data_IF_187375988164
#
_entry.id   IF_187375988164
#
_cell.length_a   1.000
_cell.length_b   1.000
_cell.length_c   1.000
_cell.angle_alpha   90.00
_cell.angle_beta   90.00
_cell.angle_gamma   90.00
#
_symmetry.space_group_name_H-M   'P 1'
#
loop_
_entity.id
_entity.type
_entity.pdbx_description
1 polymer ?
#
# COMPACT_ATOMS: atom_id res chain seq x y z
N UNK A 1 3.62 -8.04 15.91
CA UNK A 1 3.32 -7.82 14.68
C UNK A 1 4.43 -7.34 13.97
N UNK A 2 4.96 -7.86 12.40
CA UNK A 2 5.62 -6.83 11.48
C UNK A 2 4.77 -6.33 10.88
N UNK A 3 4.86 -4.92 10.27
CA UNK A 3 4.12 -4.63 9.58
C UNK A 3 5.29 -3.93 8.27
N UNK A 4 4.88 -4.01 7.35
CA UNK A 4 5.79 -3.76 6.05
C UNK A 4 5.04 -2.91 5.06
N UNK A 5 5.54 -1.68 4.65
CA UNK A 5 5.63 -1.17 3.47
C UNK A 5 6.15 -1.34 2.52
N UNK A 6 6.08 -0.91 0.88
CA UNK A 6 6.84 -1.16 0.29
C UNK A 6 7.01 -0.13 0.00
N UNK A 7 8.14 0.59 -0.94
CA UNK A 7 8.26 1.49 -1.86
C UNK A 7 8.94 0.88 -3.27
N UNK A 8 8.33 1.45 -3.98
CA UNK A 8 9.11 0.89 -5.66
C UNK A 8 8.78 1.83 -6.79
N UNK A 9 9.57 1.57 -8.13
CA UNK A 9 8.71 1.84 -9.41
C UNK A 9 7.58 0.99 -9.82
N UNK A 10 7.08 1.14 -10.55
CA UNK A 10 6.34 0.64 -11.45
C UNK A 10 6.86 0.71 -12.87
N UNK A 11 6.57 -0.33 -13.64
CA UNK A 11 6.14 -0.42 -15.29
C UNK A 11 5.51 0.36 -15.73
N UNK A 12 5.12 1.13 -16.35
CA UNK A 12 3.95 1.67 -16.98
C UNK A 12 2.92 0.61 -17.70
N UNK A 13 1.90 0.25 -17.38
CA UNK A 13 0.85 -0.44 -18.06
C UNK A 13 1.52 -2.00 -18.24
N UNK A 14 2.63 -2.27 -16.86
CA UNK A 14 2.95 -3.89 -17.73
C UNK A 14 2.64 -4.63 -16.18
N UNK A 15 1.18 -5.20 -15.97
CA UNK A 15 0.85 -6.06 -15.48
C UNK A 15 2.25 -6.81 -14.98
N UNK A 16 2.68 -8.12 -15.73
CA UNK A 16 3.00 -9.26 -15.01
C UNK A 16 4.61 -8.94 -15.12
N UNK A 17 5.22 -7.80 -15.70
CA UNK A 17 6.65 -6.96 -15.09
C UNK A 17 6.26 -6.96 -13.35
N UNK A 18 5.62 -6.25 -13.42
CA UNK A 18 5.42 -5.44 -12.13
C UNK A 18 4.59 -6.65 -10.88
N UNK A 19 3.88 -7.78 -11.18
CA UNK A 19 3.73 -8.83 -10.45
C UNK A 19 4.96 -9.19 -10.19
N UNK A 20 5.89 -9.78 -11.37
CA UNK A 20 7.47 -10.32 -11.01
C UNK A 20 8.19 -9.40 -10.15
N UNK A 21 8.27 -8.07 -10.41
CA UNK A 21 8.63 -7.19 -9.49
C UNK A 21 7.86 -7.37 -8.13
N UNK A 22 7.00 -7.70 -7.97
CA UNK A 22 5.90 -7.55 -6.44
C UNK A 22 6.69 -8.82 -5.78
N UNK A 23 6.83 -9.86 -6.23
CA UNK A 23 7.12 -10.94 -5.59
C UNK A 23 8.61 -11.20 -4.76
N UNK A 24 9.24 -10.32 -5.67
CA UNK A 24 10.52 -10.12 -4.96
C UNK A 24 10.36 -9.56 -3.32
N UNK A 25 9.76 -8.43 -3.41
CA UNK A 25 9.47 -7.36 -2.20
C UNK A 25 8.49 -8.26 -1.58
N UNK A 26 7.57 -9.32 -1.79
CA UNK A 26 6.99 -10.39 -0.64
C UNK A 26 8.05 -11.26 -0.18
N UNK A 27 8.52 -11.42 -1.16
CA UNK A 27 9.66 -12.65 -0.34
C UNK A 27 10.52 -11.91 0.49
N UNK A 28 11.05 -10.91 0.30
CA UNK A 28 11.77 -10.21 1.41
C UNK A 28 11.02 -9.72 2.46
N UNK A 29 10.17 -9.57 2.10
CA UNK A 29 9.05 -9.27 3.68
C UNK A 29 8.44 -10.45 4.16
N UNK A 30 8.61 -11.39 4.05
CA UNK A 30 8.16 -13.15 4.45
C UNK A 30 9.68 -13.16 5.10
N UNK A 31 10.75 -12.71 4.41
CA UNK A 31 12.21 -13.05 5.43
C UNK A 31 11.98 -12.77 6.43
N UNK A 32 11.42 -11.24 6.54
CA UNK A 32 11.73 -10.72 7.78
C UNK A 32 10.58 -10.76 8.78
N UNK A 33 9.75 -11.88 8.64
CA UNK A 33 8.64 -12.16 9.40
C UNK A 33 7.60 -11.44 8.81
N UNK A 34 7.25 -10.68 7.96
CA UNK A 34 6.29 -9.31 8.28
C UNK A 34 4.65 -10.17 7.91
N UNK A 35 3.69 -9.90 8.93
CA UNK A 35 2.86 -10.36 9.20
C UNK A 35 1.50 -9.54 7.99
N UNK A 36 2.03 -8.34 7.36
CA UNK A 36 1.18 -7.86 6.68
C UNK A 36 2.44 -6.54 5.68
N UNK A 37 2.49 -6.51 4.72
CA UNK A 37 2.69 -6.28 3.40
C UNK A 37 1.99 -5.09 2.66
N UNK A 38 2.16 -3.79 2.31
CA UNK A 38 1.44 -2.63 1.26
C UNK A 38 1.90 -2.34 0.80
N UNK A 39 1.59 -2.66 -0.82
CA UNK A 39 2.63 -1.39 -1.85
C UNK A 39 1.77 -0.13 -2.31
N UNK A 40 2.22 0.58 -2.89
CA UNK A 40 1.79 1.93 -3.20
C UNK A 40 0.74 1.83 -4.33
N UNK A 41 -0.45 2.61 -4.49
CA UNK A 41 -2.02 2.71 -5.20
C UNK A 41 -1.29 2.85 -6.31
N UNK A 42 -2.32 1.07 -7.28
CA UNK A 42 -2.30 1.33 -8.69
C UNK A 42 -0.56 0.43 -8.73
N UNK A 43 -0.03 -0.25 -7.97
CA UNK A 43 0.94 -0.73 -7.71
C UNK A 43 1.83 -1.85 -9.05
N UNK A 44 0.33 -2.10 -9.90
CA UNK A 44 0.79 -3.21 -10.48
C UNK A 44 0.77 -2.43 -11.84
N UNK A 45 0.29 -1.38 -12.12
CA UNK A 45 -0.12 -0.62 -13.18
C UNK A 45 0.91 0.59 -13.72
N UNK A 46 1.16 1.08 -12.37
CA UNK A 46 1.53 2.03 -11.70
C UNK A 46 0.28 3.37 -12.46
N UNK A 47 0.67 4.49 -12.05
CA UNK A 47 -0.68 5.48 -11.90
C UNK A 47 -0.88 6.26 -13.07
N UNK A 48 -2.01 5.30 -14.01
CA UNK A 48 -1.77 5.50 -15.46
C UNK A 48 -3.53 5.59 -15.80
N UNK A 49 -4.09 6.46 -15.46
CA UNK A 49 -5.61 7.19 -15.16
C UNK A 49 -6.34 6.58 -16.75
N UNK A 50 -5.09 6.86 -18.23
CA UNK A 50 -5.78 7.02 -19.41
C UNK A 50 -5.58 5.02 -19.95
N UNK A 51 -4.61 4.61 -18.99
CA UNK A 51 -5.17 2.67 -19.12
C UNK A 51 -5.96 2.01 -18.34
N UNK A 52 -6.10 3.05 -17.89
CA UNK A 52 -7.37 2.01 -17.00
C UNK A 52 -8.60 1.14 -17.21
N UNK A 53 -9.11 1.56 -18.36
CA UNK A 53 -10.41 0.93 -19.12
C UNK A 53 -9.37 -0.56 -19.94
N UNK A 54 -8.22 -0.38 -20.23
CA UNK A 54 -7.49 -1.22 -20.64
C UNK A 54 -6.92 -2.47 -19.98
N UNK A 55 -6.43 -1.88 -18.56
CA UNK A 55 -6.10 -2.67 -17.74
C UNK A 55 -6.25 -3.49 -16.14
N UNK A 56 -8.21 -2.37 -16.45
CA UNK A 56 -8.87 -3.10 -15.38
C UNK A 56 -8.89 -4.17 -15.20
N UNK A 57 -9.15 -5.05 -14.13
CA UNK A 57 -9.69 -6.33 -13.94
C UNK A 57 -10.40 -6.83 -12.83
N UNK A 58 -10.22 -7.96 -12.38
CA UNK A 58 -10.80 -8.18 -10.67
C UNK A 58 -10.34 -8.69 -9.96
N UNK A 59 -10.49 -9.02 -9.11
CA UNK A 59 -9.65 -9.76 -7.64
C UNK A 59 -9.61 -11.10 -8.09
N UNK A 60 -10.26 -12.04 -9.05
CA UNK A 60 -10.44 -13.19 -9.69
C UNK A 60 -9.26 -13.53 -11.07
N UNK A 61 -8.47 -12.35 -11.21
CA UNK A 61 -7.54 -12.90 -12.07
C UNK A 61 -6.29 -13.81 -11.38
N UNK A 62 -5.85 -14.27 -12.57
CA UNK A 62 -5.28 -15.66 -12.37
C UNK A 62 -4.04 -15.09 -12.04
N UNK A 63 -3.32 -14.05 -13.03
CA UNK A 63 -1.53 -13.53 -12.32
C UNK A 63 -1.99 -13.10 -11.20
N UNK A 64 -3.06 -12.98 -10.45
CA UNK A 64 -2.68 -12.67 -9.10
C UNK A 64 -2.05 -14.11 -7.92
N UNK A 65 -2.56 -15.69 -8.93
CA UNK A 65 -2.68 -16.51 -7.53
C UNK A 65 -1.02 -17.30 -7.04
N UNK A 66 0.01 -16.43 -7.33
CA UNK A 66 1.15 -16.21 -6.61
C UNK A 66 1.36 -15.55 -5.67
N UNK A 67 0.77 -14.43 -5.57
CA UNK A 67 0.51 -13.48 -4.54
C UNK A 67 -0.26 -14.39 -3.37
N UNK A 68 -1.51 -14.77 -3.78
CA UNK A 68 -2.31 -15.57 -2.52
C UNK A 68 -1.51 -16.72 -2.51
N UNK A 69 -0.95 -17.88 -3.23
CA UNK A 69 -0.33 -19.01 -2.65
C UNK A 69 0.79 -18.42 -1.81
N UNK A 70 1.63 -17.30 -1.96
CA UNK A 70 2.58 -16.69 -0.87
C UNK A 70 1.83 -16.68 0.55
N UNK A 71 0.93 -15.52 0.13
CA UNK A 71 0.01 -15.10 1.49
C UNK A 71 -0.63 -16.79 2.16
N UNK A 72 -0.85 -17.25 1.57
CA UNK A 72 -1.34 -18.97 2.50
C UNK A 72 0.23 -18.95 3.01
N UNK A 73 1.12 -19.62 2.23
CA UNK A 73 1.74 -20.48 2.90
C UNK A 73 2.78 -19.74 3.98
N UNK A 74 2.62 -18.43 3.93
CA UNK A 74 3.50 -18.15 5.11
C UNK A 74 2.95 -17.01 5.88
N UNK A 75 1.45 -16.89 6.19
CA UNK A 75 0.70 -16.14 7.00
C UNK A 75 0.65 -14.90 6.66
N UNK A 76 1.30 -14.19 5.68
CA UNK A 76 1.38 -13.01 5.56
C UNK A 76 -0.08 -12.38 4.75
N UNK A 77 -0.58 -11.15 5.39
CA UNK A 77 -1.25 -10.53 4.58
C UNK A 77 -1.01 -9.39 3.56
N UNK A 78 -1.44 -9.19 2.44
CA UNK A 78 -0.82 -8.58 1.20
C UNK A 78 -1.32 -7.92 0.75
N UNK A 79 -1.24 -6.42 0.20
CA UNK A 79 -2.51 -4.89 -0.33
C UNK A 79 -1.27 -4.88 -1.39
N UNK A 80 -2.04 -4.89 -2.96
CA UNK A 80 -1.93 -4.63 -4.24
C UNK A 80 -2.60 -3.37 -4.81
N UNK A 81 -2.01 -2.86 -5.48
CA UNK A 81 -2.75 -1.93 -6.15
C UNK A 81 -2.94 -2.20 -7.71
N UNK A 82 -4.23 -1.86 -7.96
CA UNK A 82 -4.57 -1.74 -9.31
C UNK A 82 -5.45 -1.43 -10.01
N UNK A 83 -6.33 -0.70 -11.00
CA UNK A 83 -7.93 -0.68 -11.68
C UNK A 83 -8.52 -1.97 -11.28
N UNK A 84 -9.86 -2.00 -10.94
CA UNK A 84 -10.67 -2.99 -11.19
C UNK A 84 -11.78 -2.45 -11.70
N UNK A 85 -12.86 -3.67 -12.03
CA UNK A 85 -14.04 -3.24 -12.87
C UNK A 85 -14.82 -3.98 -12.34
N UNK A 86 -16.07 -3.27 -12.14
CA UNK A 86 -17.74 -3.85 -12.36
C UNK A 86 -18.36 -3.42 -12.95
N UNK A 87 -18.66 -4.47 -14.16
CA UNK A 87 -20.25 -3.99 -15.47
C UNK A 87 -19.20 -3.17 -16.17
N UNK A 88 -19.58 -1.95 -15.70
CA UNK A 88 -19.16 -0.29 -16.52
C UNK A 88 -18.24 0.17 -16.23
N UNK A 89 -18.37 -0.23 -15.01
CA UNK A 89 -17.47 1.19 -13.85
C UNK A 89 -16.14 0.42 -13.41
N UNK A 90 -15.24 1.71 -13.29
CA UNK A 90 -13.64 1.74 -12.98
C UNK A 90 -13.53 1.81 -12.26
N UNK A 91 -12.44 1.16 -11.00
CA UNK A 91 -12.34 1.88 -9.34
C UNK A 91 -10.58 1.49 -9.35
N UNK A 92 -10.13 2.58 -8.61
CA UNK A 92 -8.55 2.64 -7.78
C UNK A 92 -9.45 1.80 -6.99
N UNK A 93 -8.68 0.42 -6.90
CA UNK A 93 -8.49 -0.35 -5.99
C UNK A 93 -7.13 -1.26 -5.21
N UNK A 94 -7.41 -1.52 -3.91
CA UNK A 94 -6.64 -2.41 -3.60
C UNK A 94 -7.08 -4.15 -3.28
N UNK A 95 -5.97 -4.82 -3.79
CA UNK A 95 -6.64 -6.12 -3.66
C UNK A 95 -5.71 -6.75 -2.79
N UNK A 96 -6.76 -7.17 -1.77
CA UNK A 96 -5.91 -8.02 -0.31
C UNK A 96 -6.02 -9.35 -0.39
N UNK A 97 -4.92 -9.84 -0.02
CA UNK A 97 -4.58 -11.35 0.06
C UNK A 97 -4.85 -11.06 1.84
N UNK A 98 -5.19 -12.13 2.49
CA UNK A 98 -5.28 -12.98 3.37
C UNK A 98 -5.10 -15.02 3.46
N UNK A 99 -4.11 -14.92 4.56
CA UNK A 99 -4.06 -16.22 4.42
C UNK A 99 -5.21 -17.17 4.34
N UNK A 100 -5.32 -18.13 3.52
CA UNK A 100 -6.58 -19.18 3.56
C UNK A 100 -8.07 -18.89 3.59
N UNK A 101 -8.42 -17.58 2.51
CA UNK A 101 -9.40 -16.62 2.74
C UNK A 101 -9.69 -16.10 1.64
N UNK A 102 -10.97 -15.80 1.12
CA UNK A 102 -11.02 -15.56 -0.04
C UNK A 102 -10.46 -13.56 -0.34
N UNK A 103 -10.20 -13.20 -1.47
CA UNK A 103 -9.53 -12.01 -1.38
C UNK A 103 -10.53 -10.95 -1.70
N UNK A 104 -10.46 -9.62 -1.21
CA UNK A 104 -10.78 -8.90 -0.81
C UNK A 104 -10.59 -7.08 -1.76
N UNK A 105 -11.65 -7.43 -2.64
CA UNK A 105 -10.96 -5.62 -3.19
C UNK A 105 -11.89 -4.29 -2.47
N UNK A 106 -10.71 -3.77 -1.54
CA UNK A 106 -11.32 -2.38 -1.32
C UNK A 106 -10.96 -1.02 -2.34
N UNK A 107 -12.58 -0.66 -2.88
CA UNK A 107 -11.85 0.05 -3.66
C UNK A 107 -12.10 1.91 -3.01
N UNK A 108 -11.38 2.81 -3.41
CA UNK A 108 -11.29 4.27 -3.41
C UNK A 108 -12.67 4.64 -2.84
N UNK A 109 -12.52 5.03 -2.18
CA UNK A 109 -13.72 5.94 -2.24
C UNK A 109 -14.27 7.58 -2.11
N UNK A 110 -12.58 7.74 -1.71
CA UNK A 110 -12.83 9.74 -2.14
C UNK A 110 -11.87 9.56 -3.30
N UNK A 111 -12.26 10.26 -4.19
CA UNK A 111 -11.32 9.97 -5.35
C UNK A 111 -11.02 11.59 -5.16
N UNK A 112 -9.78 11.64 -5.91
CA UNK A 112 -9.03 13.23 -6.39
C UNK A 112 -10.02 14.09 -7.08
N UNK A 113 -10.31 14.98 -7.52
CA UNK A 113 -11.05 15.58 -8.63
C UNK A 113 -10.38 15.09 -10.03
N UNK A 114 -9.41 14.79 -10.79
CA UNK A 114 -9.04 14.37 -11.67
C UNK A 114 -9.66 13.26 -11.68
N UNK A 115 -9.54 12.41 -10.66
CA UNK A 115 -9.47 10.70 -11.28
C UNK A 115 -11.42 10.69 -11.25
N UNK A 116 -12.05 11.68 -11.22
CA UNK A 116 -14.11 11.34 -11.77
C UNK A 116 -14.28 11.26 -12.97
N UNK A 117 -13.43 11.75 -14.00
CA UNK A 117 -13.94 11.43 -15.10
C UNK A 117 -13.51 10.31 -15.82
N UNK A 118 -12.44 8.64 -14.90
CA UNK A 118 -12.14 8.17 -14.91
C UNK A 118 -12.70 6.41 -14.21
N UNK A 119 -12.82 7.01 -13.23
CA UNK A 119 -13.05 6.34 -12.26
C UNK A 119 -14.57 6.65 -11.52
N UNK A 120 -14.71 5.42 -10.55
CA UNK A 120 -15.85 5.43 -9.55
C UNK A 120 -15.48 5.60 -8.26
N UNK A 121 -16.16 6.08 -6.99
CA UNK A 121 -16.04 6.57 -5.75
C UNK A 121 -16.37 4.54 -5.14
N UNK A 122 -15.74 4.37 -4.42
CA UNK A 122 -16.26 2.72 -4.08
C UNK A 122 -17.33 3.35 -2.78
N UNK A 123 -18.01 1.81 -2.36
CA UNK A 123 -18.85 2.32 -1.37
C UNK A 123 -19.04 1.64 0.07
N UNK A 124 -17.81 0.42 0.26
CA UNK A 124 -17.70 -0.24 1.28
C UNK A 124 -15.86 0.02 1.68
N UNK A 125 -16.42 1.08 2.82
CA UNK A 125 -15.28 0.93 4.00
C UNK A 125 -15.04 -0.33 4.64
N UNK A 126 -13.71 -0.59 4.49
CA UNK A 126 -13.57 -2.00 5.42
C UNK A 126 -12.34 -1.71 7.08
N UNK A 127 -12.35 -2.27 7.79
CA UNK A 127 -11.10 -2.75 8.24
C UNK A 127 -10.67 -4.00 8.53
N UNK A 128 -9.36 -4.73 8.59
CA UNK A 128 -8.66 -6.37 8.83
C UNK A 128 -8.75 -5.93 10.16
N UNK A 129 -8.86 -7.53 10.53
CA UNK A 129 -8.31 -7.77 11.99
C UNK A 129 -7.41 -9.15 11.63
N UNK A 130 -6.10 -8.14 11.79
CA UNK A 130 -5.09 -9.27 11.56
C UNK A 130 -4.12 -9.56 12.87
N UNK A 131 -4.06 -10.67 13.84
CA UNK A 131 -3.12 -10.85 15.06
C UNK A 131 -4.18 -10.25 15.53
N UNK A 132 -3.54 -9.27 16.41
CA UNK A 132 -3.50 -8.31 17.72
C UNK A 132 -4.32 -7.20 16.90
N UNK A 133 -3.99 -6.92 15.99
CA UNK A 133 -4.24 -5.16 15.30
C UNK A 133 -5.56 -5.26 14.42
N UNK A 134 -5.99 -3.79 14.39
CA UNK A 134 -7.02 -3.58 13.19
C UNK A 134 -6.47 -2.38 12.57
N UNK A 135 -6.04 -3.13 11.08
CA UNK A 135 -5.78 -2.36 10.24
C UNK A 135 -7.00 -1.78 9.36
N UNK A 136 -6.72 -0.81 9.09
CA UNK A 136 -7.33 0.65 8.39
C UNK A 136 -7.07 0.83 6.83
N UNK A 137 -6.96 0.11 5.85
CA UNK A 137 -6.21 0.84 4.66
C UNK A 137 -6.94 1.92 4.01
N UNK A 138 -6.07 2.55 3.22
CA UNK A 138 -6.68 3.91 2.74
C UNK A 138 -5.39 3.91 1.29
N UNK A 139 -6.00 4.74 0.43
CA UNK A 139 -5.96 5.02 -1.06
C UNK A 139 -5.49 6.39 -1.10
N UNK A 140 -4.57 6.81 -1.02
CA UNK A 140 -3.81 8.09 -1.62
C UNK A 140 -4.83 9.61 -1.18
N UNK A 141 -5.87 9.99 -1.97
CA UNK A 141 -6.50 11.30 -1.31
C UNK A 141 -7.51 11.01 -0.10
N UNK A 142 -7.79 9.60 0.45
CA UNK A 142 -8.67 9.79 1.22
C UNK A 142 -7.78 9.89 2.45
N UNK A 143 -6.50 10.06 2.63
CA UNK A 143 -5.79 10.94 4.11
C UNK A 143 -5.94 11.98 4.13
N UNK A 144 -6.51 12.67 2.94
CA UNK A 144 -7.32 14.47 3.21
C UNK A 144 -8.90 14.54 3.10
N UNK A 145 -9.39 13.10 3.60
CA UNK A 145 -11.10 12.96 3.76
C UNK A 145 -11.11 12.62 5.73
N UNK A 146 -12.02 13.58 6.59
CA UNK A 146 -12.14 13.48 7.87
C UNK A 146 -13.39 12.23 7.77
N UNK A 147 -13.96 12.21 7.15
CA UNK A 147 -14.96 11.18 7.33
C UNK A 147 -14.22 9.72 6.92
N UNK A 148 -12.85 9.44 6.15
CA UNK A 148 -12.30 7.94 6.17
C UNK A 148 -11.49 7.93 7.43
N UNK A 149 -10.94 9.38 8.19
CA UNK A 149 -10.14 8.91 9.45
C UNK A 149 -11.37 8.76 10.61
N UNK A 150 -12.20 8.95 10.62
CA UNK A 150 -13.40 9.13 11.13
C UNK A 150 -14.03 7.65 11.67
N UNK A 151 -14.14 6.86 9.96
CA UNK A 151 -14.48 5.50 10.03
C UNK A 151 -12.76 4.74 11.03
N UNK A 152 -11.92 5.11 10.45
CA UNK A 152 -10.61 3.89 11.16
C UNK A 152 -10.90 4.44 12.90
N UNK A 153 -11.22 5.49 13.17
CA UNK A 153 -11.26 5.59 14.51
C UNK A 153 -12.92 4.82 15.57
N UNK A 154 -14.07 5.04 14.91
CA UNK A 154 -14.86 4.20 15.39
C UNK A 154 -15.08 2.68 14.84
N UNK A 155 -14.07 2.80 14.14
CA UNK A 155 -13.73 0.28 13.83
C UNK A 155 -12.31 0.47 14.94
N UNK A 156 -12.19 1.19 16.21
CA UNK A 156 -10.97 1.08 16.85
C UNK A 156 -9.77 0.66 16.03
N UNK A 157 -9.17 1.33 14.59
CA UNK A 157 -7.92 0.59 14.19
C UNK A 157 -6.65 1.43 15.10
N UNK A 158 -5.77 0.04 15.06
CA UNK A 158 -4.73 0.45 15.50
C UNK A 158 -3.66 0.84 14.67
N UNK A 159 -4.20 0.47 13.69
CA UNK A 159 -2.98 1.06 12.36
C UNK A 159 -3.65 1.25 11.33
N UNK A 160 -3.33 2.33 10.19
CA UNK A 160 -3.68 3.08 9.30
C UNK A 160 -2.88 3.26 8.21
N UNK A 161 -2.74 2.25 7.17
CA UNK A 161 -1.83 2.28 6.25
C UNK A 161 -2.58 2.55 4.86
N UNK A 162 -1.52 3.87 4.58
CA UNK A 162 -1.93 4.53 3.22
C UNK A 162 -0.84 3.98 1.98
N UNK A 163 -1.96 3.62 1.54
CA UNK A 163 -1.15 3.35 0.14
C UNK A 163 -1.11 4.38 -1.48
N UNK A 164 -0.40 5.19 -1.64
CA UNK A 164 0.16 6.43 -1.89
C UNK A 164 0.34 6.70 -3.54
N UNK A 165 0.47 7.60 -4.25
CA UNK A 165 1.47 8.36 -5.01
C UNK A 165 1.39 9.52 -4.59
N UNK A 166 2.79 9.72 -3.74
CA UNK A 166 2.74 11.54 -4.12
C UNK A 166 3.92 12.06 -4.55
N UNK A 167 4.00 12.75 -5.04
CA UNK A 167 4.61 13.85 -5.65
C UNK A 167 5.89 14.71 -5.26
N UNK A 168 6.67 14.97 -5.71
CA UNK A 168 7.68 15.73 -4.64
C UNK A 168 7.13 16.86 -4.69
N UNK A 169 6.43 17.59 -5.62
CA UNK A 169 5.52 18.85 -4.71
C UNK A 169 4.65 18.58 -3.54
N UNK A 170 4.34 17.45 -3.43
CA UNK A 170 3.15 17.57 -2.73
C UNK A 170 3.38 16.70 -1.31
N UNK A 171 4.50 15.84 -1.27
CA UNK A 171 4.86 15.38 -0.04
C UNK A 171 4.86 15.28 1.49
N UNK A 172 5.07 16.69 1.43
CA UNK A 172 5.22 17.57 2.47
C UNK A 172 3.78 17.83 3.23
N UNK A 173 2.79 18.20 2.73
CA UNK A 173 1.68 17.75 2.62
C UNK A 173 0.95 16.40 3.16
N UNK A 174 1.01 15.55 2.13
CA UNK A 174 0.50 14.39 2.52
C UNK A 174 1.22 13.67 3.99
N UNK A 175 2.63 13.89 4.10
CA UNK A 175 3.30 13.58 5.17
C UNK A 175 2.66 14.25 6.47
N UNK A 176 2.58 15.60 6.90
CA UNK A 176 1.87 16.35 7.33
C UNK A 176 0.41 15.49 8.06
N UNK A 177 -0.02 15.45 7.00
CA UNK A 177 -2.13 14.74 6.98
C UNK A 177 -1.54 13.30 7.60
N UNK A 178 -0.99 12.41 7.49
CA UNK A 178 -0.84 11.38 8.43
C UNK A 178 0.03 11.24 9.49
N UNK A 179 1.19 12.25 9.81
CA UNK A 179 1.25 12.50 10.77
C UNK A 179 -0.08 12.90 12.45
N UNK A 180 -0.98 14.49 11.48
CA UNK A 180 -2.05 14.34 12.16
C UNK A 180 -3.05 13.27 12.51
N UNK A 181 -3.55 12.80 11.05
CA UNK A 181 -4.31 11.40 11.83
C UNK A 181 -3.66 10.51 12.77
N UNK A 182 -1.93 9.88 12.73
CA UNK A 182 -1.82 8.92 13.66
C UNK A 182 -2.03 9.84 14.97
N UNK A 183 -1.23 11.08 15.00
CA UNK A 183 -2.02 11.57 16.87
C UNK A 183 -3.45 11.85 17.39
N UNK A 184 -4.40 12.34 16.31
CA UNK A 184 -5.63 12.69 16.14
C UNK A 184 -6.53 11.39 16.58
N UNK A 185 -6.36 10.20 15.98
CA UNK A 185 -6.90 9.10 16.24
C UNK A 185 -6.42 8.07 17.42
N UNK A 186 -4.86 8.25 17.64
CA UNK A 186 -3.70 7.65 18.81
C UNK A 186 -3.75 6.07 17.66
N UNK A 187 -3.55 6.02 16.65
CA UNK A 187 -3.13 4.95 15.53
C UNK A 187 -1.49 5.08 15.31
N UNK A 188 -0.94 4.06 14.75
CA UNK A 188 0.08 4.32 13.72
C UNK A 188 -0.34 4.30 12.55
N UNK A 189 0.53 5.48 12.01
CA UNK A 189 -0.14 5.51 10.12
C UNK A 189 1.25 5.35 9.45
N UNK A 190 1.27 4.84 8.41
CA UNK A 190 1.99 4.41 7.01
C UNK A 190 1.82 5.50 6.34
N UNK A 191 2.84 4.90 5.14
CA UNK A 191 2.75 5.52 3.94
C UNK A 191 3.22 4.58 3.12
N UNK A 192 2.89 4.42 2.14
CA UNK A 192 3.66 3.47 0.72
C UNK A 192 3.37 3.77 0.18
N UNK A 193 4.37 4.67 -1.25
CA UNK A 193 5.02 5.64 -1.96
C UNK A 193 5.85 4.87 -2.81
N UNK A 194 5.65 5.69 -3.96
CA UNK A 194 6.55 5.51 -5.17
C UNK A 194 8.05 5.89 -5.32
N UNK A 195 8.82 5.80 -5.90
CA UNK A 195 10.22 5.89 -6.38
C UNK A 195 10.27 6.24 -7.67
N UNK A 196 11.19 6.84 -8.50
CA UNK A 196 10.79 6.95 -10.08
C UNK A 196 9.96 7.93 -10.54
N UNK A 197 9.39 7.32 -11.51
CA UNK A 197 8.16 7.85 -12.40
C UNK A 197 7.17 7.16 -12.80
N UNK A 198 5.67 8.32 -11.97
CA UNK A 198 4.69 7.51 -12.34
C UNK A 198 3.38 9.07 -12.72
N UNK A 199 2.28 8.39 -13.45
CA UNK A 199 1.76 9.46 -13.79
C UNK A 199 2.18 10.99 -14.20
N UNK A 200 3.60 10.51 -15.08
CA UNK A 200 3.90 11.71 -15.75
C UNK A 200 4.79 12.73 -14.68
N UNK A 201 4.74 12.43 -13.66
CA UNK A 201 5.75 12.79 -12.72
C UNK A 201 6.88 12.07 -11.76
N UNK A 202 7.43 12.95 -11.51
CA UNK A 202 8.77 12.30 -10.39
C UNK A 202 7.72 12.35 -9.09
N UNK A 203 8.07 11.11 -8.51
CA UNK A 203 7.68 10.44 -7.04
C UNK A 203 8.37 10.67 -6.21
N UNK A 204 7.86 10.98 -5.02
CA UNK A 204 8.85 11.82 -3.90
C UNK A 204 9.67 10.55 -3.09
N UNK A 205 9.33 9.11 -3.21
CA UNK A 205 9.93 8.28 -2.27
C UNK A 205 9.38 8.39 -1.21
N UNK A 206 10.31 8.43 -0.23
CA UNK A 206 9.84 8.47 1.39
C UNK A 206 8.74 7.69 2.07
N UNK A 207 8.99 6.79 1.84
CA UNK A 207 7.94 5.98 2.62
C UNK A 207 8.17 5.83 3.88
N UNK A 208 6.85 6.23 4.59
CA UNK A 208 7.21 6.34 6.19
C UNK A 208 6.09 5.97 7.17
N UNK A 209 6.79 5.65 8.55
CA UNK A 209 6.31 5.31 9.66
C UNK A 209 5.76 6.60 10.60
N UNK A 210 4.69 6.89 11.38
CA UNK A 210 4.62 7.70 12.53
C UNK A 210 4.07 6.73 13.63
N UNK A 211 4.27 7.31 15.01
CA UNK A 211 3.43 6.53 16.06
C UNK A 211 2.55 7.53 16.15
N UNK A 212 1.98 6.88 17.41
CA UNK A 212 0.35 7.57 17.89
C UNK A 212 0.64 8.76 18.47
N UNK A 213 1.71 9.44 18.58
CA UNK A 213 2.10 11.20 19.15
C UNK A 213 2.03 11.55 17.37
N UNK A 214 2.17 11.15 16.48
CA UNK A 214 2.16 11.98 15.23
C UNK A 214 3.89 12.03 15.09
N UNK A 215 4.70 11.32 15.96
CA UNK A 215 6.57 11.67 15.58
C UNK A 215 6.71 10.66 14.35
N UNK A 216 7.14 11.23 13.20
CA UNK A 216 8.26 10.23 12.42
C UNK A 216 8.88 9.63 13.07
N UNK A 217 8.90 7.66 12.60
CA UNK A 217 9.80 7.09 13.74
C UNK A 217 10.40 6.26 12.55
N UNK A 218 10.06 6.29 11.08
CA UNK A 218 11.45 5.88 10.39
C UNK A 218 10.10 6.07 9.21
N UNK A 219 11.74 6.49 8.18
CA UNK A 219 11.58 6.67 6.64
C UNK A 219 12.60 6.43 5.61
N UNK A 220 12.52 5.71 4.48
CA UNK A 220 12.88 5.49 3.45
C UNK A 220 13.48 7.02 3.11
N UNK A 221 14.47 6.44 1.98
CA UNK A 221 14.69 7.80 1.34
C UNK A 221 13.94 7.96 -0.33
N UNK A 222 14.57 9.00 -0.93
CA UNK A 222 13.65 9.20 -1.82
C UNK A 222 14.02 8.81 -3.30
N UNK A 223 14.50 7.99 -3.27
CA UNK A 223 15.05 7.48 -4.70
C UNK A 223 15.00 6.14 -4.70
N UNK A 224 15.20 5.12 -3.60
CA UNK A 224 15.78 4.10 -3.48
C UNK A 224 14.39 3.36 -3.42
N UNK A 225 14.36 1.68 -4.40
CA UNK A 225 13.32 0.94 -4.13
C UNK A 225 13.85 0.53 -2.42
N UNK A 226 12.48 -0.36 -1.24
CA UNK A 226 12.45 -0.74 -0.46
C UNK A 226 11.59 -1.52 0.37
N UNK A 227 11.51 -2.17 1.64
CA UNK A 227 10.86 -2.06 2.33
C UNK A 227 11.33 -1.38 3.65
N UNK A 228 10.08 -0.56 4.32
CA UNK A 228 10.08 -0.39 5.43
C UNK A 228 9.12 -1.21 6.73
N UNK A 229 9.88 -1.66 7.67
CA UNK A 229 9.61 -2.73 8.36
C UNK A 229 8.86 -2.01 10.06
N UNK A 230 8.04 -2.26 10.38
CA UNK A 230 7.50 -1.60 11.80
C UNK A 230 7.06 -3.11 12.66
N UNK A 231 7.54 -3.20 13.82
CA UNK A 231 7.51 -4.15 14.74
C UNK A 231 6.36 -3.41 16.04
N UNK A 232 4.95 -3.82 15.79
CA UNK A 232 3.72 -3.59 16.72
C UNK A 232 4.29 -3.52 18.10
N UNK A 233 5.23 -4.19 18.44
CA UNK A 233 5.79 -4.90 19.87
C UNK A 233 6.78 -4.24 20.46
N UNK A 234 7.91 -4.19 19.69
CA UNK A 234 9.24 -4.36 20.06
C UNK A 234 9.40 -3.05 19.78
N UNK A 235 8.51 -1.84 18.92
CA UNK A 235 8.86 -0.75 18.06
C UNK A 235 9.89 -0.26 17.29
N UNK A 236 11.04 -1.73 17.13
CA UNK A 236 11.93 -1.45 16.44
C UNK A 236 11.13 -1.72 14.55
N UNK A 237 12.17 -0.98 13.73
CA UNK A 237 12.51 -0.12 12.58
C UNK A 237 13.46 -0.71 12.22
N UNK A 238 12.91 -1.27 10.64
CA UNK A 238 13.71 -2.18 9.88
C UNK A 238 13.72 -1.57 8.39
N UNK A 239 14.72 -0.89 7.53
CA UNK A 239 14.81 -0.67 6.17
C UNK A 239 15.59 -2.29 5.60
N UNK A 240 14.96 -2.38 4.29
CA UNK A 240 15.57 -3.34 3.46
C UNK A 240 15.63 -2.99 2.11
N UNK A 241 16.62 -3.06 1.32
CA UNK A 241 16.88 -3.60 0.24
C UNK A 241 16.75 -4.54 -0.32
N UNK A 242 16.89 -4.85 -1.87
CA UNK A 242 17.12 -6.18 -2.84
C UNK A 242 18.61 -6.53 -2.85
N UNK A 243 19.10 -5.05 -2.63
CA UNK A 243 21.15 -5.29 -2.83
C UNK A 243 21.62 -6.20 -2.06
N UNK A 244 21.01 -5.91 -0.49
CA UNK A 244 21.42 -6.92 0.67
C UNK A 244 21.17 -8.39 0.29
N UNK A 245 20.25 -8.68 -0.19
CA UNK A 245 20.27 -10.01 -0.48
C UNK A 245 21.34 -10.70 -1.17
N UNK A 246 21.64 -10.38 -2.22
CA UNK A 246 22.73 -10.89 -3.17
C UNK A 246 24.32 -10.95 -2.45
N UNK A 247 24.25 -10.66 -1.49
CA UNK A 247 25.93 -10.29 -0.91
C UNK A 247 25.66 -11.85 0.53
N UNK A 248 24.68 -12.27 0.57
CA UNK A 248 24.26 -13.50 1.58
C UNK A 248 24.30 -15.23 0.18
N UNK A 249 24.32 -14.91 -0.82
CA UNK A 249 24.28 -16.20 -1.27
C UNK A 249 25.79 -16.50 -2.46
N UNK A 250 26.70 -16.02 -2.05
CA UNK A 250 27.96 -16.14 -2.28
C UNK A 250 28.87 -16.74 -0.96
N UNK A 251 28.49 -17.73 -0.29
CA UNK A 251 29.30 -18.77 0.65
C UNK A 251 29.42 -20.24 0.25
#
# INVERSE_FOLDING_TARGET
MRVAIAQIASIKGNIEKNIENHLKWIKLAIQNNAGVLVFPELSLTGYEPELAEILATNQDDSRLDEIQNLSDRNGITIGVGLPTKDERDIFISMIIFQPYKERITYSKQYLYPLEQPIFKAGKNPIVLNIETEVVSPAICYEISNKAHCEFAKRNKATLYIASVLSYINGIDDDMKKLSDIAKNNNLVSFMANYVGESGGYKCAGKSSVWDTTGKLIGQLDGETEGILIYDTETKEIVKKTLDGLILTNNK
#
